data_IF_087812927212
#
_entry.id   IF_087812927212
#
_cell.length_a   1.000
_cell.length_b   1.000
_cell.length_c   1.000
_cell.angle_alpha   90.00
_cell.angle_beta   90.00
_cell.angle_gamma   90.00
#
_symmetry.space_group_name_H-M   'P 1'
#
loop_
_entity.id
_entity.type
_entity.pdbx_description
1 polymer ?
#
# COMPACT_ATOMS: atom_id res chain seq x y z
N UNK A 1 19.02 -24.34 -44.53
CA UNK A 1 17.88 -25.75 -43.55
C UNK A 1 19.15 -25.79 -42.40
N UNK A 2 18.83 -25.04 -41.33
CA UNK A 2 19.34 -25.12 -40.35
C UNK A 2 18.59 -25.46 -39.02
N UNK A 3 18.90 -26.58 -38.41
CA UNK A 3 18.07 -27.85 -37.50
C UNK A 3 17.54 -26.68 -36.30
N UNK A 4 16.83 -26.28 -35.54
CA UNK A 4 16.09 -26.01 -34.61
C UNK A 4 16.21 -27.51 -33.31
N UNK A 5 17.11 -26.89 -32.56
CA UNK A 5 17.10 -27.69 -31.34
C UNK A 5 16.90 -27.07 -30.00
N UNK A 6 15.83 -27.58 -29.79
CA UNK A 6 14.91 -26.84 -28.48
C UNK A 6 15.93 -27.55 -27.31
N UNK A 7 16.63 -26.57 -26.62
CA UNK A 7 17.12 -26.35 -25.42
C UNK A 7 16.20 -25.90 -23.88
N UNK A 8 16.02 -26.97 -23.04
CA UNK A 8 14.89 -27.01 -22.42
C UNK A 8 15.48 -25.62 -21.06
N UNK A 9 14.12 -25.31 -21.06
CA UNK A 9 14.24 -24.21 -19.53
C UNK A 9 14.47 -25.32 -18.41
N UNK A 10 15.83 -25.18 -17.39
CA UNK A 10 15.48 -25.50 -16.34
C UNK A 10 15.26 -24.35 -15.24
N UNK A 11 14.16 -24.89 -14.22
CA UNK A 11 14.23 -23.42 -13.42
C UNK A 11 15.28 -23.33 -11.95
N UNK A 12 15.46 -22.30 -12.36
CA UNK A 12 16.49 -21.26 -11.64
C UNK A 12 15.87 -19.90 -11.31
N UNK A 13 14.35 -20.02 -11.15
CA UNK A 13 14.31 -18.61 -10.42
C UNK A 13 13.54 -18.80 -9.17
N UNK A 14 13.66 -19.09 -8.18
CA UNK A 14 12.71 -19.27 -7.22
C UNK A 14 13.68 -19.06 -6.00
N UNK A 15 15.05 -19.65 -5.92
CA UNK A 15 15.53 -19.39 -4.57
C UNK A 15 16.40 -18.02 -4.86
N UNK A 16 16.50 -18.17 -5.50
CA UNK A 16 17.71 -16.57 -5.69
C UNK A 16 16.67 -15.04 -5.06
N UNK A 17 15.63 -15.30 -5.67
CA UNK A 17 14.91 -13.81 -5.28
C UNK A 17 14.39 -13.99 -3.97
N UNK A 18 14.21 -15.20 -3.39
CA UNK A 18 13.98 -15.60 -1.58
C UNK A 18 15.24 -14.85 -0.58
N UNK A 19 16.29 -15.40 -1.06
CA UNK A 19 17.53 -15.02 -0.49
C UNK A 19 18.61 -13.56 -0.27
N UNK A 20 17.66 -12.78 -1.80
CA UNK A 20 18.06 -10.95 -1.96
C UNK A 20 16.63 -10.71 -1.15
N UNK A 21 15.48 -11.42 -0.97
CA UNK A 21 14.45 -10.29 0.22
C UNK A 21 14.61 -10.71 1.29
N UNK A 22 15.46 -11.65 2.04
CA UNK A 22 15.54 -11.41 3.11
C UNK A 22 16.54 -11.04 3.34
N UNK A 23 17.75 -10.58 2.71
CA UNK A 23 19.06 -9.93 3.14
C UNK A 23 18.72 -8.52 3.06
N UNK A 24 17.85 -7.65 2.16
CA UNK A 24 17.22 -6.57 1.95
C UNK A 24 16.14 -6.51 3.45
N UNK A 25 15.12 -7.25 3.40
CA UNK A 25 14.76 -7.32 5.21
C UNK A 25 15.20 -6.94 6.28
N UNK A 26 16.60 -8.02 6.35
CA UNK A 26 17.58 -7.35 7.52
C UNK A 26 18.09 -6.49 7.29
N UNK A 27 18.63 -5.82 6.10
CA UNK A 27 18.87 -4.24 6.25
C UNK A 27 18.15 -3.12 6.46
N UNK A 28 17.20 -3.09 5.79
CA UNK A 28 15.94 -2.58 6.49
C UNK A 28 15.55 -2.04 7.92
N UNK A 29 15.56 -3.67 8.40
CA UNK A 29 15.43 -3.38 10.17
C UNK A 29 17.10 -2.83 10.91
N UNK A 30 18.04 -2.99 10.41
CA UNK A 30 19.36 -2.50 10.64
C UNK A 30 18.99 -1.18 11.09
N UNK A 31 18.78 -0.49 9.51
CA UNK A 31 18.70 1.14 9.26
C UNK A 31 17.40 1.29 10.21
N UNK A 32 16.50 0.75 10.50
CA UNK A 32 15.48 0.77 11.37
C UNK A 32 16.16 1.40 12.76
N UNK A 33 16.64 0.50 13.22
CA UNK A 33 17.42 0.36 14.53
C UNK A 33 18.08 1.63 14.87
N UNK A 34 19.25 1.90 13.80
CA UNK A 34 19.71 3.00 13.64
C UNK A 34 19.07 4.30 13.87
N UNK A 35 18.18 5.13 12.97
CA UNK A 35 17.64 5.70 13.10
C UNK A 35 16.63 5.79 14.05
N UNK A 36 16.27 4.93 14.83
CA UNK A 36 15.87 5.06 16.65
C UNK A 36 16.71 5.70 17.04
N UNK A 37 17.87 5.25 16.98
CA UNK A 37 18.95 5.90 17.95
C UNK A 37 19.47 7.26 17.86
N UNK A 38 19.14 7.06 16.43
CA UNK A 38 19.86 8.71 15.89
C UNK A 38 18.31 9.97 16.69
N UNK A 39 17.64 9.38 16.26
CA UNK A 39 16.11 10.10 16.64
C UNK A 39 14.80 9.76 17.40
N UNK A 40 15.17 9.86 18.79
CA UNK A 40 14.85 8.64 19.44
C UNK A 40 13.36 9.10 20.24
N UNK A 41 13.53 10.76 19.68
CA UNK A 41 12.01 12.03 20.08
C UNK A 41 11.10 11.52 18.81
N UNK A 42 11.10 10.51 17.65
CA UNK A 42 10.72 10.37 16.86
C UNK A 42 10.04 9.14 16.27
N UNK A 43 8.84 9.13 15.94
CA UNK A 43 7.84 8.54 16.15
C UNK A 43 8.09 7.86 14.55
N UNK A 44 8.11 6.47 13.80
CA UNK A 44 7.71 6.25 12.75
C UNK A 44 6.60 5.89 12.14
N UNK A 45 6.26 6.08 10.93
CA UNK A 45 4.64 5.98 10.09
C UNK A 45 5.65 4.71 8.72
N UNK A 46 5.49 3.35 8.02
CA UNK A 46 5.96 2.51 7.23
C UNK A 46 4.98 2.62 6.41
N UNK A 47 5.50 2.62 4.75
CA UNK A 47 4.25 2.17 3.98
C UNK A 47 5.48 1.57 2.95
N UNK A 48 5.11 0.20 2.55
CA UNK A 48 5.65 -0.77 1.80
C UNK A 48 4.36 -1.41 1.11
N UNK A 49 5.04 -2.83 0.29
CA UNK A 49 4.22 -3.86 -0.55
C UNK A 49 4.03 -4.54 -0.18
N UNK A 50 2.91 -5.49 -0.44
CA UNK A 50 3.43 -6.92 0.18
C UNK A 50 3.96 -8.21 -1.06
N UNK A 51 4.09 -7.65 -1.89
CA UNK A 51 5.47 -8.52 -2.89
C UNK A 51 6.74 -8.26 -2.41
N UNK A 52 7.09 -7.48 -1.66
CA UNK A 52 8.36 -7.27 -0.98
C UNK A 52 9.16 -7.72 -0.12
N UNK A 53 7.81 -8.28 0.75
CA UNK A 53 8.64 -8.97 2.04
C UNK A 53 8.00 -7.44 3.34
N UNK A 54 7.72 -6.64 2.72
CA UNK A 54 7.76 -5.14 3.73
C UNK A 54 6.53 -5.83 4.87
N UNK A 55 5.91 -6.55 4.23
CA UNK A 55 5.03 -7.47 5.62
C UNK A 55 5.77 -7.66 6.74
N UNK A 56 6.76 -8.96 6.34
CA UNK A 56 7.52 -9.15 7.41
C UNK A 56 8.29 -8.18 8.13
N UNK A 57 8.99 -7.40 7.36
CA UNK A 57 9.59 -6.08 7.99
C UNK A 57 9.23 -5.31 9.32
N UNK A 58 7.65 -4.80 8.31
CA UNK A 58 6.74 -4.16 9.51
C UNK A 58 6.40 -4.89 10.73
N UNK A 59 5.90 -6.07 10.57
CA UNK A 59 5.83 -6.79 11.67
C UNK A 59 7.20 -6.69 12.35
N UNK A 60 8.15 -7.09 12.09
CA UNK A 60 9.36 -6.88 12.69
C UNK A 60 9.77 -5.33 13.46
N UNK A 61 9.30 -4.39 12.82
CA UNK A 61 9.31 -3.10 13.36
C UNK A 61 8.33 -2.92 14.31
N UNK A 62 7.00 -3.72 14.57
CA UNK A 62 6.20 -3.17 15.53
C UNK A 62 6.80 -4.22 16.95
N UNK A 63 7.11 -5.35 16.57
CA UNK A 63 8.17 -6.29 17.21
C UNK A 63 8.38 -5.88 18.16
N UNK A 64 10.09 -4.62 17.55
CA UNK A 64 11.10 -4.41 18.53
C UNK A 64 11.02 -3.20 18.95
N UNK A 65 9.82 -2.10 18.29
CA UNK A 65 9.79 -0.89 18.97
C UNK A 65 8.08 -0.97 18.71
N UNK A 66 6.95 -0.99 19.56
CA UNK A 66 5.86 -0.77 19.37
C UNK A 66 5.41 0.75 19.50
N UNK A 67 6.26 0.84 20.90
CA UNK A 67 5.99 2.17 21.19
C UNK A 67 6.00 3.60 19.72
N UNK A 68 7.18 3.16 19.25
CA UNK A 68 7.47 4.06 18.53
C UNK A 68 6.82 4.05 17.05
N UNK A 69 6.48 2.96 16.51
CA UNK A 69 5.69 2.57 15.43
C UNK A 69 3.99 3.41 15.52
N UNK A 70 3.84 4.01 14.97
CA UNK A 70 2.53 4.66 14.69
C UNK A 70 1.84 3.96 13.93
N UNK A 71 1.88 3.14 12.86
CA UNK A 71 1.25 2.84 11.73
C UNK A 71 2.57 2.00 10.86
N UNK A 72 2.30 0.82 10.21
CA UNK A 72 2.36 -0.18 9.11
C UNK A 72 1.42 -0.37 8.37
N UNK A 73 1.47 0.63 6.51
CA UNK A 73 0.48 0.70 5.57
C UNK A 73 1.34 -0.86 5.09
N UNK A 74 0.78 -0.90 4.31
CA UNK A 74 1.19 -2.30 2.52
C UNK A 74 0.08 -2.15 2.07
N UNK A 75 0.87 -1.63 0.69
CA UNK A 75 -0.47 -1.48 -0.73
C UNK A 75 -0.23 -2.97 -1.03
N UNK A 76 -1.49 -4.00 -0.78
CA UNK A 76 -1.75 -5.02 -1.51
C UNK A 76 -1.92 -5.31 -2.67
N UNK A 77 -0.46 -5.76 -3.31
CA UNK A 77 -0.32 -6.12 -4.94
C UNK A 77 -0.57 -7.77 -5.09
N UNK A 78 -0.63 -8.50 -4.26
CA UNK A 78 -0.55 -9.94 -4.12
C UNK A 78 -2.38 -10.36 -3.87
N UNK A 79 -3.16 -9.37 -3.86
CA UNK A 79 -4.48 -10.25 -3.27
C UNK A 79 -4.51 -10.82 -2.27
N UNK A 80 -4.15 -10.74 -0.87
CA UNK A 80 -4.59 -11.31 0.36
C UNK A 80 -5.75 -11.27 1.02
N UNK A 81 -5.92 -12.38 1.23
CA UNK A 81 -7.28 -12.89 1.43
C UNK A 81 -7.96 -12.31 2.99
N UNK A 82 -8.69 -11.47 2.51
CA UNK A 82 -9.48 -10.45 4.01
C UNK A 82 -9.73 -11.16 5.24
N UNK A 83 -9.51 -12.62 5.52
CA UNK A 83 -9.06 -13.29 6.60
C UNK A 83 -7.68 -12.78 7.25
N UNK A 84 -6.23 -13.35 5.78
CA UNK A 84 -5.30 -13.02 6.82
C UNK A 84 -4.99 -11.23 6.46
N UNK A 85 -6.32 -10.28 5.83
CA UNK A 85 -5.66 -9.04 6.17
C UNK A 85 -6.11 -8.39 7.79
N UNK A 86 -6.92 -9.31 7.97
CA UNK A 86 -7.89 -9.08 9.34
C UNK A 86 -6.58 -9.17 10.77
N UNK A 87 -6.55 -10.41 10.17
CA UNK A 87 -5.16 -10.76 11.20
C UNK A 87 -4.01 -9.97 11.36
N UNK A 88 -3.30 -9.96 9.88
CA UNK A 88 -2.50 -8.44 9.93
C UNK A 88 -2.91 -7.44 10.83
N UNK A 89 -3.54 -6.70 10.71
CA UNK A 89 -4.53 -5.19 11.36
C UNK A 89 -4.55 -5.75 12.88
N UNK A 90 -5.07 -6.51 13.51
CA UNK A 90 -4.93 -7.13 14.80
C UNK A 90 -3.21 -6.67 15.27
N UNK A 91 -2.26 -7.48 14.58
CA UNK A 91 -1.18 -7.42 14.71
C UNK A 91 -0.63 -5.82 14.46
N UNK A 92 -1.52 -4.99 13.83
CA UNK A 92 -0.74 -3.44 13.67
C UNK A 92 -0.15 -3.09 11.70
N UNK A 93 -0.37 -3.99 11.21
CA UNK A 93 -0.07 -4.56 9.63
C UNK A 93 -1.38 -3.82 8.98
N UNK A 94 -1.65 -2.70 8.48
CA UNK A 94 -2.93 -2.38 7.84
C UNK A 94 -2.57 -2.42 6.34
N UNK A 95 -3.02 -3.62 5.36
CA UNK A 95 -3.23 -3.58 3.65
C UNK A 95 -4.36 -2.57 3.52
N UNK A 96 -3.90 -1.90 2.28
CA UNK A 96 -4.79 -1.02 1.65
C UNK A 96 -4.61 -1.28 0.13
N UNK A 97 -5.84 -0.97 -0.81
CA UNK A 97 -6.20 -1.15 -2.16
C UNK A 97 -5.79 0.19 -3.12
N UNK A 98 -5.79 1.36 -2.37
CA UNK A 98 -5.54 2.28 -2.85
C UNK A 98 -5.30 3.33 -1.65
N UNK A 99 -4.13 4.68 -2.64
CA UNK A 99 -3.56 5.21 -1.56
C UNK A 99 -4.71 6.46 -0.77
N UNK A 100 -5.83 6.28 -1.36
CA UNK A 100 -6.88 7.07 -0.34
C UNK A 100 -7.61 5.92 0.87
N UNK A 101 -7.44 4.60 0.52
CA UNK A 101 -7.72 3.94 1.83
C UNK A 101 -6.47 3.84 2.38
N UNK A 102 -5.34 3.96 2.03
CA UNK A 102 -4.71 4.47 3.20
C UNK A 102 -4.52 5.46 3.59
N UNK A 103 -4.87 7.10 3.12
CA UNK A 103 -5.15 7.94 3.73
C UNK A 103 -6.43 8.31 4.68
N UNK A 104 -7.37 7.54 4.46
CA UNK A 104 -8.53 7.08 5.62
C UNK A 104 -7.85 6.46 6.48
N UNK A 105 -7.01 5.41 6.35
CA UNK A 105 -6.60 4.68 7.66
C UNK A 105 -5.74 5.41 8.39
N UNK A 106 -4.96 6.64 8.20
CA UNK A 106 -3.94 7.44 8.72
C UNK A 106 -5.03 8.61 9.20
N UNK A 107 -6.32 8.70 8.79
CA UNK A 107 -6.73 10.33 9.40
C UNK A 107 -7.86 8.85 10.80
N UNK A 108 -8.14 7.88 10.70
CA UNK A 108 -8.90 6.77 11.54
C UNK A 108 -7.75 6.63 12.52
N UNK A 109 -6.22 6.63 12.69
CA UNK A 109 -5.27 6.63 13.60
C UNK A 109 -4.93 7.89 14.01
N UNK A 110 -5.61 9.08 13.50
CA UNK A 110 -5.01 10.85 13.75
C UNK A 110 -3.69 11.00 13.35
N UNK A 111 -2.88 10.54 12.38
CA UNK A 111 -1.60 10.52 12.24
C UNK A 111 -1.60 11.57 11.11
N UNK A 112 -3.05 12.32 10.45
CA UNK A 112 -3.36 13.36 9.85
C UNK A 112 -4.95 13.85 10.21
N UNK A 113 -4.75 14.97 10.23
CA UNK A 113 -6.45 15.67 10.18
C UNK A 113 -6.72 15.43 8.52
N UNK A 114 -8.21 16.18 9.13
CA UNK A 114 -9.17 15.77 7.82
C UNK A 114 -8.44 16.20 6.06
N UNK A 115 -8.20 17.65 6.35
CA UNK A 115 -7.73 18.19 5.12
C UNK A 115 -6.26 17.87 4.68
N UNK A 116 -5.30 17.31 5.46
CA UNK A 116 -4.25 16.41 5.26
C UNK A 116 -4.87 15.79 4.50
N UNK A 117 -5.85 14.35 4.67
CA UNK A 117 -6.11 13.32 4.31
C UNK A 117 -6.78 13.82 3.08
N UNK A 118 -7.64 14.78 2.73
CA UNK A 118 -8.38 15.23 1.35
C UNK A 118 -7.36 15.25 0.47
N UNK A 119 -6.10 16.15 0.91
CA UNK A 119 -5.45 16.47 -0.09
C UNK A 119 -4.03 15.30 -0.61
N UNK A 120 -4.15 14.25 0.27
CA UNK A 120 -3.43 12.93 -0.24
C UNK A 120 -4.48 12.38 -0.84
N UNK A 121 -5.77 12.03 -0.99
CA UNK A 121 -6.45 11.49 -1.87
C UNK A 121 -6.74 12.05 -3.04
N UNK A 122 -6.41 13.35 -3.35
CA UNK A 122 -6.68 14.18 -4.61
C UNK A 122 -5.44 13.89 -5.69
N UNK A 123 -3.73 13.76 -4.91
CA UNK A 123 -3.42 13.24 -6.13
C UNK A 123 -3.29 11.30 -6.16
N UNK A 124 -3.82 10.54 -5.97
CA UNK A 124 -4.21 9.22 -6.57
C UNK A 124 -5.37 9.45 -7.09
N UNK A 125 -6.38 10.57 -7.18
CA UNK A 125 -7.48 10.59 -8.17
C UNK A 125 -6.89 11.19 -9.46
N UNK A 126 -6.34 12.37 -9.58
CA UNK A 126 -5.48 13.10 -10.63
C UNK A 126 -4.97 11.84 -11.12
N UNK A 127 -4.31 11.63 -10.81
CA UNK A 127 -3.33 9.99 -11.52
C UNK A 127 -4.01 9.24 -12.06
N UNK A 128 -5.11 8.62 -11.37
CA UNK A 128 -6.11 7.64 -12.07
C UNK A 128 -7.15 8.07 -12.63
N UNK A 129 -7.40 9.48 -13.02
CA UNK A 129 -8.11 9.97 -14.32
C UNK A 129 -7.23 10.51 -15.23
N UNK A 130 -5.49 10.54 -15.20
CA UNK A 130 -4.74 10.65 -16.76
C UNK A 130 -4.14 9.14 -16.93
N UNK A 131 -4.26 8.17 -16.84
CA UNK A 131 -4.16 6.89 -16.60
C UNK A 131 -4.81 6.14 -17.94
N UNK A 132 -4.54 5.89 -19.12
CA UNK A 132 -4.81 5.35 -20.18
C UNK A 132 -5.29 3.66 -19.96
N UNK A 133 -6.17 3.52 -19.52
CA UNK A 133 -6.85 1.89 -19.34
C UNK A 133 -6.77 1.88 -21.13
N UNK A 134 -6.11 0.19 -21.01
CA UNK A 134 -6.80 -0.60 -22.47
C UNK A 134 -7.59 -0.86 -22.44
N UNK A 135 -8.51 -1.02 -21.51
CA UNK A 135 -10.10 -1.40 -22.03
C UNK A 135 -10.93 -0.86 -20.42
N UNK A 136 -12.02 -0.55 -20.73
CA UNK A 136 -13.00 -0.14 -19.81
C UNK A 136 -13.25 -1.38 -18.69
N UNK A 137 -12.91 -2.80 -19.29
CA UNK A 137 -12.66 -3.68 -18.45
C UNK A 137 -11.98 -3.86 -17.44
N UNK A 138 -10.62 -3.15 -17.60
CA UNK A 138 -9.42 -3.40 -17.57
C UNK A 138 -9.98 -1.77 -15.86
N UNK A 139 -10.48 -0.90 -16.44
CA UNK A 139 -10.47 0.34 -15.02
C UNK A 139 -11.79 0.06 -14.78
N UNK A 140 -12.39 -0.38 -15.07
CA UNK A 140 -13.63 -0.75 -14.09
C UNK A 140 -13.88 -1.10 -12.59
N UNK A 141 -12.79 -2.20 -12.41
CA UNK A 141 -12.61 -2.61 -10.61
C UNK A 141 -11.80 -1.53 -10.30
N UNK A 142 -10.68 -1.26 -10.65
CA UNK A 142 -10.08 -0.14 -10.29
C UNK A 142 -10.63 1.04 -9.81
N UNK A 143 -12.14 1.44 -10.66
CA UNK A 143 -12.29 2.90 -10.59
C UNK A 143 -13.53 2.63 -9.13
N UNK A 144 -13.59 1.37 -9.86
CA UNK A 144 -14.77 0.80 -8.01
C UNK A 144 -13.67 0.64 -6.90
N UNK A 145 -13.34 0.29 -6.65
CA UNK A 145 -12.19 0.68 -5.19
C UNK A 145 -11.61 1.89 -5.22
N UNK A 146 -11.14 2.90 -6.06
CA UNK A 146 -11.38 4.49 -5.63
C UNK A 146 -12.55 5.31 -5.33
N UNK A 147 -13.56 4.58 -6.12
CA UNK A 147 -15.46 5.47 -5.56
C UNK A 147 -15.36 4.75 -3.98
N UNK A 148 -15.08 3.69 -3.94
CA UNK A 148 -15.43 2.89 -2.35
C UNK A 148 -14.86 4.01 -1.88
N UNK A 149 -13.43 4.37 -2.04
CA UNK A 149 -12.09 4.87 -0.93
C UNK A 149 -12.57 6.00 -0.62
N UNK A 150 -13.30 6.63 -1.77
CA UNK A 150 -13.64 8.34 -1.59
C UNK A 150 -15.23 8.20 -1.03
N UNK A 151 -15.91 7.75 -1.40
CA UNK A 151 -17.46 7.53 -0.50
C UNK A 151 -17.15 7.23 1.12
N UNK A 152 -16.49 5.93 1.79
CA UNK A 152 -15.86 6.14 3.05
C UNK A 152 -15.04 7.48 3.32
N UNK A 153 -13.86 8.15 2.88
CA UNK A 153 -12.92 9.20 3.09
C UNK A 153 -14.34 10.38 3.23
N UNK A 154 -15.46 10.39 2.53
CA UNK A 154 -15.92 11.86 1.98
C UNK A 154 -16.85 11.69 3.72
N UNK A 155 -16.94 10.33 4.36
CA UNK A 155 -18.31 10.36 5.28
C UNK A 155 -17.28 11.06 6.67
N UNK A 156 -16.44 10.63 6.51
CA UNK A 156 -14.99 11.44 7.67
C UNK A 156 -14.67 12.59 7.38
N UNK A 157 -14.53 13.70 6.37
CA UNK A 157 -14.30 14.73 6.19
C UNK A 157 -15.04 15.71 6.51
N UNK A 158 -15.11 17.11 6.65
CA UNK A 158 -16.01 18.14 6.57
C UNK A 158 -16.10 18.51 5.32
N UNK A 159 -17.69 19.23 5.43
CA UNK A 159 -17.87 19.56 4.45
C UNK A 159 -16.79 20.06 3.31
N UNK A 160 -15.74 21.27 4.26
CA UNK A 160 -15.18 21.98 2.82
C UNK A 160 -14.19 21.17 2.47
N UNK A 161 -14.17 20.08 3.06
CA UNK A 161 -12.83 19.41 2.71
C UNK A 161 -13.23 18.03 1.54
N UNK A 162 -14.91 17.65 1.21
CA UNK A 162 -15.29 16.91 0.26
C UNK A 162 -14.29 16.48 -1.11
N UNK A 163 -13.81 14.95 -1.31
CA UNK A 163 -13.39 15.29 -2.54
C UNK A 163 -14.51 15.16 -3.53
N UNK A 164 -14.63 15.64 -4.46
CA UNK A 164 -15.31 15.72 -5.65
C UNK A 164 -14.64 13.84 -6.80
N UNK A 165 -15.85 13.62 -7.02
CA UNK A 165 -15.50 12.44 -7.72
C UNK A 165 -16.48 12.65 -9.49
N UNK A 166 -16.72 13.64 -9.53
CA UNK A 166 -17.27 13.95 -10.97
C UNK A 166 -16.35 13.31 -12.40
N UNK A 167 -15.34 13.11 -12.25
CA UNK A 167 -14.22 13.12 -13.26
C UNK A 167 -14.23 11.61 -13.19
N UNK A 168 -14.90 10.54 -12.11
CA UNK A 168 -15.12 8.86 -11.96
C UNK A 168 -16.33 8.48 -12.89
N UNK A 169 -17.43 9.91 -12.85
CA UNK A 169 -18.75 9.27 -13.29
C UNK A 169 -18.72 9.57 -14.40
N UNK A 170 -18.12 10.29 -15.07
CA UNK A 170 -18.01 10.51 -16.78
C UNK A 170 -17.71 8.95 -17.62
N UNK A 171 -18.71 8.59 -18.38
CA UNK A 171 -18.82 7.46 -19.21
C UNK A 171 -19.43 6.28 -18.54
N UNK A 172 -20.06 5.99 -17.69
CA UNK A 172 -21.08 5.38 -17.25
C UNK A 172 -22.21 5.36 -18.14
N UNK A 173 -22.50 4.87 -19.37
CA UNK A 173 -23.14 4.32 -20.32
C UNK A 173 -23.62 3.57 -20.46
#
# INVERSE_FOLDING_TARGET
MLRYTSSRCAPASFTYALIGNRAIAEKKLENFVEYRRLYPEYDFVFVGDSGQGDIHFGQRMLELAPEAVRAVFIHDVVATPEHARRELAIGGVRLFDTYIGAALAALDLGLRGPEGAARVAEAPLAAFTAIPFPSDADRRPRRLEVMRDIAELNERLPPGALIQVDALIQGIE
#
